data_IF_802549298606
#
_entry.id   IF_802549298606
#
_cell.length_a   1.000
_cell.length_b   1.000
_cell.length_c   1.000
_cell.angle_alpha   90.00
_cell.angle_beta   90.00
_cell.angle_gamma   90.00
#
_symmetry.space_group_name_H-M   'P 1'
#
loop_
_entity.id
_entity.type
_entity.pdbx_description
1 polymer ?
#
# COMPACT_ATOMS: atom_id res chain seq x y z
N UNK A 1 17.48 -3.77 0.16
CA UNK A 1 17.52 -5.25 0.43
C UNK A 1 18.09 -5.63 -0.99
N UNK A 2 19.32 -6.47 -0.14
CA UNK A 2 19.96 -7.11 -1.82
C UNK A 2 20.01 -8.90 -2.16
N UNK A 3 19.40 -9.29 -3.12
CA UNK A 3 19.50 -10.73 -3.15
C UNK A 3 20.34 -11.32 -4.31
N UNK A 4 21.37 -12.19 -3.94
CA UNK A 4 22.40 -12.91 -5.00
C UNK A 4 21.57 -13.87 -5.67
N UNK A 5 21.66 -13.37 -6.49
CA UNK A 5 20.50 -14.37 -8.15
C UNK A 5 22.17 -15.18 -8.79
N UNK A 6 23.53 -15.52 -8.05
CA UNK A 6 24.57 -16.25 -8.84
C UNK A 6 24.02 -17.55 -8.87
N UNK A 7 23.34 -18.39 -8.15
CA UNK A 7 22.00 -19.38 -8.05
C UNK A 7 21.61 -19.70 -9.73
N UNK A 8 20.76 -17.96 -9.53
CA UNK A 8 19.74 -18.91 -10.69
C UNK A 8 20.29 -18.46 -12.08
N UNK A 9 21.47 -17.55 -12.24
CA UNK A 9 22.11 -17.44 -13.35
C UNK A 9 23.02 -18.21 -13.58
N UNK A 10 23.83 -19.06 -12.84
CA UNK A 10 24.93 -19.95 -13.25
C UNK A 10 24.39 -21.30 -12.83
N UNK A 11 23.44 -21.80 -12.13
CA UNK A 11 22.84 -23.26 -12.03
C UNK A 11 21.44 -23.34 -12.81
N UNK A 12 21.11 -24.57 -13.23
CA UNK A 12 20.06 -24.42 -13.68
C UNK A 12 18.46 -24.54 -12.71
N UNK A 13 18.51 -23.66 -11.90
CA UNK A 13 17.43 -23.56 -10.67
C UNK A 13 16.78 -22.82 -11.88
N UNK A 14 15.28 -23.16 -11.57
CA UNK A 14 14.69 -22.27 -12.34
C UNK A 14 13.98 -21.08 -11.48
N UNK A 15 13.83 -21.00 -9.75
CA UNK A 15 13.28 -20.26 -8.62
C UNK A 15 14.39 -20.35 -7.75
N UNK A 16 14.73 -19.01 -6.96
CA UNK A 16 15.39 -19.10 -5.61
C UNK A 16 14.07 -18.44 -4.64
N UNK A 17 13.88 -18.94 -3.67
CA UNK A 17 13.06 -18.72 -2.60
C UNK A 17 13.48 -17.08 -1.55
N UNK A 18 12.73 -16.25 -1.63
CA UNK A 18 12.63 -15.28 -1.05
C UNK A 18 11.79 -14.87 0.26
N UNK A 19 12.92 -15.11 1.25
CA UNK A 19 12.05 -14.91 2.67
C UNK A 19 13.06 -14.16 3.72
N UNK A 20 12.63 -12.89 4.21
CA UNK A 20 13.29 -12.29 4.71
C UNK A 20 12.20 -11.09 5.60
N UNK A 21 12.60 -10.72 6.90
CA UNK A 21 11.86 -9.98 7.45
C UNK A 21 12.82 -8.32 8.32
N UNK A 22 12.68 -7.29 7.32
CA UNK A 22 13.26 -6.00 7.66
C UNK A 22 12.72 -4.58 8.88
N UNK A 23 13.62 -4.38 8.37
CA UNK A 23 12.40 -2.82 9.15
C UNK A 23 13.33 -1.83 8.44
N UNK A 24 11.74 -0.78 7.89
CA UNK A 24 11.64 0.49 7.13
C UNK A 24 12.78 1.35 8.08
N UNK A 25 14.10 2.14 7.35
CA UNK A 25 14.52 3.21 8.40
C UNK A 25 14.32 4.25 8.45
N UNK A 26 13.56 5.00 9.66
CA UNK A 26 12.69 6.16 9.78
C UNK A 26 13.42 7.31 8.63
N UNK A 27 14.78 7.85 8.28
CA UNK A 27 14.09 8.75 6.90
C UNK A 27 13.41 8.18 5.94
N UNK A 28 13.13 7.24 5.75
CA UNK A 28 12.17 7.18 4.14
C UNK A 28 10.45 7.66 4.95
N UNK A 29 10.29 7.72 6.64
CA UNK A 29 8.60 7.93 6.80
C UNK A 29 9.03 9.46 7.17
N UNK A 30 9.87 10.55 6.49
CA UNK A 30 9.96 11.34 6.98
C UNK A 30 8.87 12.64 5.69
N UNK A 31 9.05 11.95 4.58
CA UNK A 31 7.71 12.35 4.05
C UNK A 31 6.48 11.74 3.24
N UNK A 32 6.23 11.06 3.94
CA UNK A 32 4.57 10.32 4.05
C UNK A 32 3.97 10.79 4.90
N UNK A 33 2.71 9.97 4.31
CA UNK A 33 1.96 10.00 5.77
C UNK A 33 1.27 8.83 6.94
N UNK A 34 2.59 8.34 6.69
CA UNK A 34 2.93 6.90 8.41
C UNK A 34 3.42 7.93 9.22
N UNK A 35 2.98 7.43 10.36
CA UNK A 35 3.94 8.02 11.61
C UNK A 35 5.13 7.06 11.76
N UNK A 36 4.45 5.89 11.62
CA UNK A 36 5.24 4.54 11.55
C UNK A 36 4.92 3.35 11.00
N UNK A 37 5.75 2.29 11.15
CA UNK A 37 5.43 1.15 10.31
C UNK A 37 6.51 0.03 10.88
N UNK A 38 5.52 -0.89 10.97
CA UNK A 38 6.20 -2.44 11.50
C UNK A 38 7.59 -3.08 11.04
N UNK A 39 8.14 -3.98 11.41
CA UNK A 39 8.51 -4.71 10.50
C UNK A 39 8.17 -5.61 9.55
N UNK A 40 8.41 -5.29 8.17
CA UNK A 40 8.10 -5.73 6.87
C UNK A 40 8.53 -7.34 6.53
N UNK A 41 7.75 -8.14 6.40
CA UNK A 41 7.85 -9.78 5.78
C UNK A 41 7.59 -9.69 4.64
N UNK A 42 8.45 -10.27 3.71
CA UNK A 42 8.72 -10.41 2.11
C UNK A 42 9.15 -12.12 1.99
N UNK A 43 7.80 -12.54 1.60
CA UNK A 43 7.86 -13.94 1.03
C UNK A 43 7.54 -13.92 -0.05
N UNK A 44 8.16 -15.33 -1.07
CA UNK A 44 8.01 -15.66 -2.59
C UNK A 44 9.11 -15.96 -2.67
N UNK A 45 9.63 -15.67 -4.21
CA UNK A 45 10.67 -16.13 -5.42
C UNK A 45 10.57 -15.35 -6.24
N UNK A 46 12.16 -15.64 -6.58
CA UNK A 46 12.75 -14.78 -8.19
C UNK A 46 12.82 -16.11 -8.70
N UNK A 47 11.94 -16.31 -10.25
CA UNK A 47 11.97 -17.38 -11.37
C UNK A 47 12.73 -16.48 -12.26
N UNK A 48 13.44 -17.77 -13.05
CA UNK A 48 14.23 -17.44 -14.64
C UNK A 48 12.92 -18.43 -15.29
N UNK A 49 12.32 -17.65 -16.26
CA UNK A 49 11.67 -18.27 -17.18
C UNK A 49 12.16 -17.61 -18.88
N UNK A 50 13.60 -18.62 -18.92
CA UNK A 50 14.47 -18.82 -19.89
C UNK A 50 14.85 -17.43 -20.70
N UNK A 51 13.87 -16.34 -21.12
CA UNK A 51 14.23 -14.99 -21.66
C UNK A 51 14.24 -14.15 -20.47
N UNK A 52 13.45 -14.21 -19.49
CA UNK A 52 13.48 -12.91 -18.16
C UNK A 52 13.59 -13.63 -16.70
N UNK A 53 14.16 -12.82 -16.11
CA UNK A 53 13.75 -12.75 -14.89
C UNK A 53 12.70 -11.75 -13.87
N UNK A 54 11.76 -13.04 -13.43
CA UNK A 54 10.69 -12.17 -12.38
C UNK A 54 10.64 -12.34 -10.86
N UNK A 55 10.37 -11.40 -10.44
CA UNK A 55 10.14 -11.55 -9.06
C UNK A 55 8.87 -11.23 -8.50
N UNK A 56 8.35 -12.04 -7.91
CA UNK A 56 7.36 -12.58 -7.81
C UNK A 56 7.17 -12.78 -5.68
N UNK A 57 6.91 -12.00 -5.03
CA UNK A 57 6.64 -11.61 -3.75
C UNK A 57 5.13 -11.37 -2.70
N UNK A 58 5.00 -11.43 -2.01
CA UNK A 58 4.36 -10.95 -0.99
C UNK A 58 5.00 -9.80 0.14
N UNK A 59 4.12 -8.51 0.17
CA UNK A 59 4.83 -7.84 1.42
C UNK A 59 4.02 -7.84 2.02
N UNK A 60 3.85 -8.18 3.43
CA UNK A 60 2.87 -8.08 4.54
C UNK A 60 3.57 -7.01 6.01
N UNK A 61 2.83 -6.29 6.70
CA UNK A 61 3.33 -5.75 8.04
C UNK A 61 1.41 -4.88 8.18
N UNK A 62 2.49 -3.80 9.12
CA UNK A 62 1.16 -3.08 9.80
C UNK A 62 1.75 -1.14 9.67
N UNK A 63 0.98 -0.24 9.35
CA UNK A 63 1.31 1.03 9.55
C UNK A 63 0.76 1.48 10.45
N UNK A 64 0.97 2.55 10.78
CA UNK A 64 0.81 3.51 11.75
C UNK A 64 0.11 4.87 10.95
N UNK A 65 -0.91 5.71 10.93
CA UNK A 65 -1.87 6.30 10.23
C UNK A 65 -2.01 7.04 11.33
N UNK A 66 -2.65 8.39 11.18
CA UNK A 66 -3.39 9.33 11.91
C UNK A 66 -4.50 9.03 10.82
N UNK A 67 -5.77 9.09 11.86
CA UNK A 67 -6.98 8.94 11.84
C UNK A 67 -7.25 10.63 11.01
N UNK A 68 -8.26 10.99 9.97
CA UNK A 68 -8.77 11.80 9.58
C UNK A 68 -9.57 12.80 9.94
N UNK A 69 -10.08 12.44 11.16
CA UNK A 69 -11.22 13.59 12.17
C UNK A 69 -10.44 13.51 13.45
N UNK A 70 -9.78 12.68 13.96
CA UNK A 70 -9.31 12.74 15.53
C UNK A 70 -8.30 12.97 15.71
N UNK A 71 -6.98 12.89 14.48
CA UNK A 71 -5.49 12.42 14.47
C UNK A 71 -5.20 11.62 15.75
N UNK A 72 -5.79 10.66 15.62
CA UNK A 72 -5.71 8.96 16.67
C UNK A 72 -5.04 8.52 15.70
N UNK A 73 -4.04 7.66 16.27
CA UNK A 73 -3.63 6.70 15.76
C UNK A 73 -4.13 5.49 15.50
N UNK A 74 -4.19 5.19 14.11
CA UNK A 74 -5.16 4.00 13.76
C UNK A 74 -3.98 3.13 12.86
N UNK A 75 -3.88 1.51 13.35
CA UNK A 75 -3.28 1.27 12.89
C UNK A 75 -3.82 -0.03 11.63
N UNK A 76 -3.10 0.04 10.57
CA UNK A 76 -3.60 -0.52 9.06
C UNK A 76 -2.93 -1.12 9.00
N UNK A 77 -3.24 -2.70 8.91
CA UNK A 77 -2.15 -3.48 8.22
C UNK A 77 -2.83 -3.83 6.78
N UNK A 78 -1.58 -4.46 6.41
CA UNK A 78 -1.12 -4.32 4.25
C UNK A 78 -0.70 -5.68 4.26
N UNK A 79 -1.41 -5.84 2.71
CA UNK A 79 -0.74 -7.17 2.50
C UNK A 79 -0.32 -6.94 1.11
N UNK A 80 0.83 -6.74 0.49
CA UNK A 80 0.89 -6.76 -1.07
C UNK A 80 1.33 -7.80 -1.99
N UNK A 81 1.15 -8.13 -3.01
CA UNK A 81 1.16 -8.95 -3.56
C UNK A 81 2.33 -7.97 -5.17
N UNK A 82 3.20 -8.42 -5.08
CA UNK A 82 4.68 -7.59 -6.54
C UNK A 82 4.82 -9.08 -7.40
N UNK A 83 4.38 -8.40 -8.82
CA UNK A 83 4.78 -9.45 -9.65
C UNK A 83 5.47 -8.33 -10.46
N UNK A 84 6.83 -8.57 -11.05
CA UNK A 84 7.73 -7.36 -11.51
C UNK A 84 8.65 -8.05 -12.44
N UNK A 85 8.99 -7.80 -13.89
CA UNK A 85 10.09 -8.39 -14.24
C UNK A 85 10.82 -7.79 -13.45
N UNK A 86 12.69 -8.34 -13.78
CA UNK A 86 13.72 -8.17 -13.65
C UNK A 86 14.56 -7.78 -15.03
N UNK A 87 15.11 -6.89 -15.16
CA UNK A 87 15.90 -6.69 -16.33
C UNK A 87 16.45 -5.49 -16.93
N UNK A 88 17.36 -5.57 -17.96
CA UNK A 88 17.51 -4.13 -18.79
C UNK A 88 16.15 -3.49 -19.33
N UNK A 89 15.06 -3.92 -19.52
CA UNK A 89 13.81 -3.53 -20.25
C UNK A 89 12.81 -3.53 -19.23
N UNK A 90 13.09 -3.67 -18.35
CA UNK A 90 11.95 -3.19 -16.80
C UNK A 90 11.59 -1.88 -16.67
N UNK A 91 10.47 -1.75 -17.06
CA UNK A 91 9.84 0.10 -16.62
C UNK A 91 10.44 0.26 -15.16
N UNK A 92 10.92 -0.38 -14.36
CA UNK A 92 10.96 0.17 -13.00
C UNK A 92 12.44 0.03 -12.45
N UNK A 93 13.51 -0.33 -13.16
CA UNK A 93 14.65 0.24 -13.19
C UNK A 93 15.26 -1.20 -12.06
N UNK A 94 14.76 -2.25 -12.01
CA UNK A 94 15.46 -3.46 -11.00
C UNK A 94 16.35 -3.85 -11.82
N UNK A 95 17.81 -3.54 -11.71
CA UNK A 95 18.94 -3.65 -12.90
C UNK A 95 19.51 -4.90 -11.73
N UNK A 96 20.27 -6.06 -12.74
CA UNK A 96 21.23 -6.87 -12.35
C UNK A 96 22.63 -6.34 -12.21
N UNK A 97 23.05 -6.11 -10.75
CA UNK A 97 24.41 -5.64 -10.76
C UNK A 97 25.18 -6.24 -9.81
N UNK A 98 26.53 -7.00 -10.48
CA UNK A 98 27.34 -8.28 -10.01
C UNK A 98 26.48 -9.26 -9.50
N UNK A 99 25.73 -10.02 -10.49
CA UNK A 99 24.79 -10.87 -10.43
C UNK A 99 23.85 -10.82 -8.72
N UNK A 100 23.46 -9.71 -8.57
CA UNK A 100 22.59 -8.97 -7.36
C UNK A 100 21.58 -7.80 -7.82
N UNK A 101 20.43 -7.77 -6.81
CA UNK A 101 19.79 -7.27 -7.54
C UNK A 101 18.83 -6.51 -5.97
N UNK A 102 18.86 -5.53 -6.07
CA UNK A 102 18.37 -4.92 -4.76
C UNK A 102 16.71 -4.31 -5.19
N UNK A 103 15.48 -5.09 -4.58
CA UNK A 103 14.56 -5.29 -4.00
C UNK A 103 13.96 -3.93 -3.33
N UNK A 104 14.72 -3.75 -2.25
CA UNK A 104 14.18 -2.52 -1.73
C UNK A 104 13.32 -1.59 -2.33
N UNK A 105 14.27 -0.83 -3.27
CA UNK A 105 13.37 0.29 -3.95
C UNK A 105 11.73 -0.06 -4.41
N UNK A 106 11.23 -1.25 -5.05
CA UNK A 106 10.00 -1.23 -5.63
C UNK A 106 9.27 -2.09 -4.17
N UNK A 107 10.34 -2.45 -3.53
CA UNK A 107 9.02 -3.23 -1.83
C UNK A 107 8.40 -1.94 -1.27
N UNK A 108 9.52 -0.68 -1.52
CA UNK A 108 9.08 0.61 -0.75
C UNK A 108 7.83 1.63 -1.70
N UNK A 109 7.97 1.50 -2.91
CA UNK A 109 7.41 1.90 -4.17
C UNK A 109 5.81 1.25 -3.68
N UNK A 110 5.52 0.33 -3.65
CA UNK A 110 4.19 -0.69 -4.02
C UNK A 110 4.08 -0.02 -2.11
N UNK A 111 4.50 -0.58 -1.41
CA UNK A 111 3.97 0.34 0.71
C UNK A 111 3.18 1.80 0.43
N UNK A 112 4.14 2.54 -0.43
CA UNK A 112 3.64 3.81 -0.65
C UNK A 112 2.32 4.09 -1.78
N UNK A 113 2.18 3.73 -2.30
CA UNK A 113 0.87 3.05 -3.03
C UNK A 113 -0.38 2.28 -2.25
N UNK A 114 0.02 1.80 -1.55
CA UNK A 114 -0.84 1.15 -0.72
C UNK A 114 -1.54 1.79 0.73
N UNK A 115 -0.69 2.99 0.97
CA UNK A 115 -1.10 4.16 1.62
C UNK A 115 -2.50 4.62 1.41
N UNK A 116 -3.74 4.28 2.08
CA UNK A 116 -4.91 4.99 1.48
C UNK A 116 -5.13 6.21 1.95
N UNK A 117 -5.95 6.88 1.22
CA UNK A 117 -6.05 8.67 1.07
C UNK A 117 -6.83 8.93 2.42
N UNK A 118 -7.49 8.12 3.20
CA UNK A 118 -8.24 8.42 4.43
C UNK A 118 -8.48 7.15 5.01
N UNK A 119 -8.04 7.36 6.30
CA UNK A 119 -8.20 6.08 7.71
C UNK A 119 -9.23 7.14 8.54
N UNK A 120 -10.02 6.44 9.19
CA UNK A 120 -11.18 6.91 10.23
C UNK A 120 -10.77 5.29 11.45
N UNK A 121 -10.61 6.09 12.67
CA UNK A 121 -10.83 5.25 14.21
C UNK A 121 -11.82 5.04 14.34
N UNK A 122 -12.15 4.20 14.82
CA UNK A 122 -13.57 3.15 15.06
C UNK A 122 -14.15 4.41 16.17
N UNK A 123 -13.53 5.22 16.96
CA UNK A 123 -13.97 6.37 17.76
C UNK A 123 -14.75 7.54 17.04
N UNK A 124 -14.06 7.54 15.47
CA UNK A 124 -14.68 8.61 14.85
C UNK A 124 -15.91 9.10 14.41
N UNK A 125 -16.54 7.76 14.30
CA UNK A 125 -17.83 7.70 14.08
C UNK A 125 -19.19 8.56 14.90
N UNK A 126 -18.88 8.62 15.94
CA UNK A 126 -19.58 9.39 17.10
C UNK A 126 -18.58 10.74 17.50
N UNK A 127 -17.62 11.17 16.31
CA UNK A 127 -17.02 12.61 16.68
C UNK A 127 -17.69 13.61 15.97
N UNK A 128 -18.69 14.12 16.68
CA UNK A 128 -19.31 15.57 16.24
C UNK A 128 -18.35 16.79 16.46
N UNK A 129 -18.22 17.36 15.80
CA UNK A 129 -17.84 18.91 16.05
C UNK A 129 -19.02 20.15 15.59
N UNK A 130 -19.24 20.69 16.62
CA UNK A 130 -20.55 21.64 17.12
C UNK A 130 -19.65 23.21 17.27
N UNK A 131 -20.03 24.20 17.22
CA UNK A 131 -19.63 25.54 17.48
C UNK A 131 -20.61 26.26 17.15
N UNK A 132 -20.38 27.74 17.81
CA UNK A 132 -22.09 28.80 17.78
C UNK A 132 -21.92 29.09 16.23
N UNK A 133 -23.00 28.45 15.83
CA UNK A 133 -23.48 28.63 14.31
C UNK A 133 -23.14 28.09 13.27
N UNK A 134 -22.57 26.69 13.47
CA UNK A 134 -21.94 25.94 12.57
C UNK A 134 -21.78 24.38 13.77
N UNK A 135 -22.46 23.13 12.53
CA UNK A 135 -21.90 22.06 12.81
C UNK A 135 -21.11 20.98 11.95
N UNK A 136 -20.80 20.33 12.16
CA UNK A 136 -19.65 19.38 10.69
C UNK A 136 -20.64 18.27 10.72
N UNK A 137 -21.01 18.27 9.48
CA UNK A 137 -22.16 17.58 8.28
C UNK A 137 -21.09 16.02 8.23
N UNK A 138 -21.20 15.07 8.72
CA UNK A 138 -20.51 13.81 8.63
C UNK A 138 -21.44 12.91 7.46
N UNK A 139 -20.45 11.98 7.01
CA UNK A 139 -21.16 11.57 5.27
C UNK A 139 -22.32 10.44 6.28
N UNK A 140 -22.21 10.35 7.70
CA UNK A 140 -23.43 9.52 8.35
C UNK A 140 -24.95 10.30 8.75
N UNK A 141 -24.45 11.29 8.72
CA UNK A 141 -25.46 12.78 8.98
C UNK A 141 -26.49 12.44 7.70
N UNK A 142 -26.13 12.73 6.59
CA UNK A 142 -26.60 12.51 5.45
C UNK A 142 -27.72 11.50 5.10
N UNK A 143 -29.08 11.81 5.68
CA UNK A 143 -30.49 11.61 5.48
C UNK A 143 -30.54 12.32 4.36
N UNK A 144 -30.60 10.71 3.29
CA UNK A 144 -31.07 11.60 1.71
C UNK A 144 -32.73 12.19 1.97
N UNK A 145 -32.62 14.00 2.33
CA UNK A 145 -33.27 14.61 2.33
C UNK A 145 -33.48 15.00 0.63
N UNK A 146 -34.10 14.41 0.00
CA UNK A 146 -34.64 15.04 -1.06
C UNK A 146 -35.26 15.87 -1.22
N UNK A 147 -34.68 16.85 -1.80
CA UNK A 147 -34.58 18.61 -2.08
C UNK A 147 -36.30 18.56 -3.11
N UNK A 148 -37.29 18.91 -1.63
CA UNK A 148 -38.62 18.93 -2.23
C UNK A 148 -39.10 19.57 -3.40
N UNK A 149 -38.18 19.86 -4.04
CA UNK A 149 -37.89 21.12 -5.69
C UNK A 149 -37.59 20.25 -6.77
N UNK A 150 -36.82 19.03 -6.25
CA UNK A 150 -36.57 17.89 -6.77
C UNK A 150 -36.76 16.33 -6.84
N UNK A 151 -38.15 16.45 -6.18
CA UNK A 151 -39.11 15.31 -5.61
C UNK A 151 -39.67 14.76 -7.09
N UNK A 152 -39.84 15.83 -7.42
CA UNK A 152 -41.04 15.21 -9.37
C UNK A 152 -40.18 14.75 -9.79
N UNK A 153 -38.71 14.56 -10.03
CA UNK A 153 -37.61 14.29 -10.90
C UNK A 153 -37.26 12.77 -10.68
N UNK A 154 -37.85 12.09 -9.39
CA UNK A 154 -37.66 10.45 -9.08
C UNK A 154 -38.53 9.88 -9.97
N UNK A 155 -40.01 10.80 -10.23
CA UNK A 155 -41.25 9.62 -11.27
C UNK A 155 -40.42 9.72 -12.30
N UNK A 156 -39.69 10.41 -13.04
CA UNK A 156 -38.91 10.11 -14.06
C UNK A 156 -37.86 9.17 -14.20
N UNK A 157 -36.82 8.90 -13.04
CA UNK A 157 -36.36 7.68 -13.33
C UNK A 157 -36.38 6.12 -12.97
N UNK A 158 -37.99 6.31 -12.43
CA UNK A 158 -38.06 4.75 -12.70
C UNK A 158 -38.78 4.21 -14.03
N UNK A 159 -37.78 3.98 -15.09
CA UNK A 159 -37.96 2.59 -15.82
C UNK A 159 -36.67 1.71 -15.65
#
# INVERSE_FOLDING_TARGET
MKIDLTKLIYSNLYRIPVDSVFDIPKGYLKNTDMKDISQVKVVGYISNNEEEYELNINVSGEMILSCARTLKDVNYPFSIDISEPIGENSENSLEIVQNSIDIFPIIWQYILMDVPLRVLHPDAKNFHMEGEGWHLITEDDKKEVIDPRLAKLKDYIKE
#
